data_IF_083844187925
#
_entry.id   IF_083844187925
#
_cell.length_a   1.000
_cell.length_b   1.000
_cell.length_c   1.000
_cell.angle_alpha   90.00
_cell.angle_beta   90.00
_cell.angle_gamma   90.00
#
_symmetry.space_group_name_H-M   'P 1'
#
loop_
_entity.id
_entity.type
_entity.pdbx_description
1 polymer ?
#
# COMPACT_ATOMS: atom_id res chain seq x y z
N UNK A 1 5.48 -9.60 -24.87
CA UNK A 1 4.73 -11.12 -24.08
C UNK A 1 6.45 -10.72 -23.80
N UNK A 2 7.08 -11.17 -22.37
CA UNK A 2 8.39 -11.01 -22.40
C UNK A 2 8.54 -12.91 -22.90
N UNK A 3 9.27 -12.78 -24.00
CA UNK A 3 9.68 -14.95 -23.58
C UNK A 3 10.68 -15.50 -22.63
N UNK A 4 10.91 -14.78 -22.11
CA UNK A 4 12.35 -14.88 -20.38
C UNK A 4 11.17 -15.06 -19.30
N UNK A 5 10.10 -14.19 -19.29
CA UNK A 5 9.27 -13.69 -18.01
C UNK A 5 8.20 -13.74 -18.40
N UNK A 6 7.08 -15.12 -18.99
CA UNK A 6 5.90 -15.25 -19.11
C UNK A 6 4.93 -14.26 -18.33
N UNK A 7 5.05 -14.57 -17.09
CA UNK A 7 4.38 -14.21 -15.84
C UNK A 7 4.60 -12.65 -16.07
N UNK A 8 4.89 -11.27 -16.67
CA UNK A 8 5.15 -10.20 -16.60
C UNK A 8 3.67 -9.47 -17.47
N UNK A 9 3.17 -8.97 -16.58
CA UNK A 9 2.31 -8.00 -16.87
C UNK A 9 2.46 -6.66 -17.74
N UNK A 10 1.44 -6.26 -18.32
CA UNK A 10 1.85 -4.78 -19.25
C UNK A 10 0.99 -3.81 -18.04
N UNK A 11 1.70 -3.06 -17.28
CA UNK A 11 1.01 -1.86 -16.48
C UNK A 11 0.81 -0.82 -17.46
N UNK A 12 -0.64 -0.49 -17.90
CA UNK A 12 -1.00 0.74 -18.33
C UNK A 12 -1.00 1.81 -17.88
N UNK A 13 0.20 2.85 -17.60
CA UNK A 13 -0.07 3.84 -17.17
C UNK A 13 -0.32 5.14 -18.06
N UNK A 14 -1.97 6.25 -17.56
CA UNK A 14 -2.24 7.19 -18.67
C UNK A 14 -1.39 8.03 -18.33
N UNK A 15 0.49 8.10 -18.78
CA UNK A 15 1.20 8.90 -18.71
C UNK A 15 1.38 9.15 -20.21
N UNK A 16 1.74 10.07 -20.76
CA UNK A 16 1.73 10.16 -22.36
C UNK A 16 3.45 9.86 -22.64
N UNK A 17 4.74 10.33 -21.60
CA UNK A 17 6.00 9.95 -21.33
C UNK A 17 6.15 8.59 -21.12
N UNK A 18 5.31 7.71 -20.17
CA UNK A 18 5.99 5.87 -20.51
C UNK A 18 4.68 5.10 -20.48
N UNK A 19 3.63 4.92 -21.21
CA UNK A 19 2.44 4.73 -21.38
C UNK A 19 2.63 2.87 -20.84
N UNK A 20 3.07 2.00 -20.60
CA UNK A 20 3.90 0.76 -20.38
C UNK A 20 4.82 0.78 -19.13
N UNK A 21 4.47 -0.07 -18.21
CA UNK A 21 5.76 -0.43 -17.30
C UNK A 21 5.14 -2.03 -17.21
N UNK A 22 6.19 -2.61 -17.73
CA UNK A 22 6.66 -4.05 -17.32
C UNK A 22 6.41 -4.75 -15.84
N UNK A 23 5.98 -5.45 -15.13
CA UNK A 23 6.18 -5.82 -13.69
C UNK A 23 4.52 -6.22 -13.26
N UNK A 24 4.96 -7.24 -11.59
CA UNK A 24 4.12 -7.58 -11.39
C UNK A 24 3.05 -6.12 -9.93
N UNK A 25 2.00 -6.32 -10.11
CA UNK A 25 1.43 -5.61 -8.89
C UNK A 25 2.31 -6.46 -7.29
N UNK A 26 2.90 -5.06 -6.61
CA UNK A 26 3.14 -5.34 -5.29
C UNK A 26 2.22 -4.30 -4.72
N UNK A 27 1.39 -5.02 -3.44
CA UNK A 27 0.85 -4.01 -2.10
C UNK A 27 1.83 -4.05 -1.12
N UNK A 28 1.97 -2.56 -0.47
CA UNK A 28 2.74 -2.69 0.51
C UNK A 28 1.74 -2.00 1.57
N UNK A 29 1.58 -2.59 3.43
CA UNK A 29 0.82 -2.03 4.32
C UNK A 29 2.16 -1.49 4.66
N UNK A 30 1.94 -0.06 5.10
CA UNK A 30 2.99 0.43 6.31
C UNK A 30 2.28 0.68 7.51
N UNK A 31 2.35 0.56 8.89
CA UNK A 31 2.33 1.46 10.03
C UNK A 31 2.98 2.33 10.13
N UNK A 32 2.63 2.30 11.84
CA UNK A 32 3.44 3.87 12.04
C UNK A 32 5.05 4.00 12.23
N UNK A 33 5.62 4.92 12.28
CA UNK A 33 7.42 4.77 11.90
C UNK A 33 7.77 3.95 10.85
N UNK A 34 6.91 4.49 9.80
CA UNK A 34 7.23 3.73 8.30
C UNK A 34 7.93 2.39 8.20
N UNK A 35 7.35 1.65 9.15
CA UNK A 35 7.03 0.23 9.37
C UNK A 35 6.57 -0.84 8.26
N UNK A 36 6.59 -1.59 7.62
CA UNK A 36 6.20 -2.46 6.57
C UNK A 36 5.47 -3.27 6.96
N UNK A 37 4.27 -3.60 7.75
CA UNK A 37 3.52 -4.42 8.38
C UNK A 37 3.10 -5.90 7.55
N UNK A 38 3.12 -5.65 6.24
CA UNK A 38 2.61 -6.65 5.30
C UNK A 38 3.03 -6.25 3.88
N UNK A 39 3.71 -7.02 3.07
CA UNK A 39 3.50 -6.92 1.69
C UNK A 39 2.69 -7.97 0.68
N UNK A 40 2.82 -8.12 -0.48
CA UNK A 40 1.99 -9.17 -1.07
C UNK A 40 2.18 -9.01 -2.59
N UNK A 41 2.78 -9.87 -3.47
CA UNK A 41 3.19 -9.91 -4.39
C UNK A 41 2.27 -10.52 -5.58
N UNK A 42 0.90 -10.52 -6.38
CA UNK A 42 -0.11 -10.85 -7.45
C UNK A 42 0.38 -11.20 -8.55
N UNK A 43 -0.43 -12.83 -8.29
CA UNK A 43 -0.07 -13.46 -9.85
C UNK A 43 -1.01 -12.17 -10.96
N UNK A 44 -1.83 -12.47 -10.81
CA UNK A 44 -2.70 -11.48 -11.44
C UNK A 44 -3.25 -9.85 -10.43
N UNK A 45 -3.12 -8.82 -11.36
CA UNK A 45 -4.26 -7.69 -10.70
C UNK A 45 -4.96 -7.81 -10.29
N UNK A 46 -5.78 -8.24 -8.99
CA UNK A 46 -6.62 -7.74 -8.72
C UNK A 46 -7.47 -6.26 -8.49
N UNK A 47 -8.73 -6.13 -8.80
CA UNK A 47 -9.17 -4.99 -8.34
C UNK A 47 -8.84 -4.11 -7.18
N UNK A 48 -8.17 -2.81 -7.16
CA UNK A 48 -7.91 -2.04 -5.75
C UNK A 48 -9.03 -1.90 -4.96
N UNK A 49 -10.24 -2.16 -5.35
CA UNK A 49 -11.37 -1.84 -3.81
C UNK A 49 -11.40 -3.08 -3.34
N UNK A 50 -11.05 -4.29 -3.96
CA UNK A 50 -11.08 -5.67 -3.05
C UNK A 50 -10.15 -5.36 -2.10
N UNK A 51 -8.85 -5.10 -2.28
CA UNK A 51 -8.06 -4.99 -1.12
C UNK A 51 -7.89 -4.58 -0.12
N UNK A 52 -8.99 -3.60 0.11
CA UNK A 52 -9.10 -2.92 1.49
C UNK A 52 -9.74 -3.26 2.57
N UNK A 53 -10.51 -3.93 2.51
CA UNK A 53 -10.93 -5.02 3.00
C UNK A 53 -10.31 -6.21 3.79
N UNK A 54 -9.44 -7.20 2.68
CA UNK A 54 -8.49 -8.03 2.70
C UNK A 54 -7.18 -7.46 3.95
N UNK A 55 -6.90 -5.92 3.60
CA UNK A 55 -5.79 -5.61 3.90
C UNK A 55 -6.44 -5.56 6.01
N UNK A 56 -7.35 -5.16 6.06
CA UNK A 56 -7.34 -5.15 7.42
C UNK A 56 -7.63 -6.35 8.24
N UNK A 57 -7.79 -6.71 7.54
CA UNK A 57 -8.01 -8.77 8.21
C UNK A 57 -6.80 -9.66 8.08
N UNK A 58 -5.99 -9.03 7.40
CA UNK A 58 -4.22 -9.40 7.45
C UNK A 58 -3.76 -8.74 8.57
N UNK A 59 -3.90 -7.50 8.76
CA UNK A 59 -3.58 -6.34 9.47
C UNK A 59 -3.84 -7.14 10.95
N UNK A 60 -5.60 -7.28 11.17
CA UNK A 60 -5.91 -8.20 12.69
C UNK A 60 -5.12 -9.06 12.91
N UNK A 61 -4.95 -10.24 12.07
CA UNK A 61 -4.20 -11.79 12.40
C UNK A 61 -2.69 -11.41 12.53
N UNK A 62 -2.44 -10.38 11.84
CA UNK A 62 -0.81 -10.11 12.27
C UNK A 62 -0.62 -9.77 13.91
N UNK A 63 -1.17 -7.98 13.75
CA UNK A 63 -0.81 -7.74 14.64
C UNK A 63 -1.78 -7.77 15.63
N UNK A 64 -2.81 -8.63 16.06
CA UNK A 64 -3.84 -8.94 17.13
C UNK A 64 -4.93 -7.50 17.08
N UNK A 65 -4.74 -7.04 16.49
CA UNK A 65 -6.02 -5.56 16.55
C UNK A 65 -6.31 -4.97 15.01
N UNK A 66 -7.39 -4.53 15.45
CA UNK A 66 -8.01 -3.62 14.35
C UNK A 66 -7.42 -2.05 14.16
N UNK A 67 -6.88 -1.82 12.99
CA UNK A 67 -5.90 -0.55 12.91
C UNK A 67 -7.23 0.31 13.49
N UNK A 68 -6.60 1.93 14.05
CA UNK A 68 -7.54 2.65 14.48
C UNK A 68 -8.20 3.28 13.35
N UNK A 69 -6.66 3.86 12.46
CA UNK A 69 -7.06 4.50 10.79
C UNK A 69 -6.61 3.93 10.11
N UNK A 70 -7.18 3.91 8.49
CA UNK A 70 -6.37 3.31 7.35
C UNK A 70 -6.68 4.26 6.17
N UNK A 71 -5.82 4.79 5.78
CA UNK A 71 -5.98 5.28 4.96
C UNK A 71 -5.06 4.80 3.33
N UNK A 72 -6.14 4.89 2.52
CA UNK A 72 -5.42 4.83 0.90
C UNK A 72 -6.47 5.52 0.09
N UNK A 73 -5.41 5.54 -1.03
CA UNK A 73 -5.86 5.89 -2.27
C UNK A 73 -7.42 5.58 -3.06
N UNK A 74 -7.60 6.60 -3.72
CA UNK A 74 -9.14 6.65 -4.42
C UNK A 74 -9.54 5.31 -5.20
N UNK A 75 -8.84 4.97 -5.77
CA UNK A 75 -8.86 3.53 -6.23
C UNK A 75 -9.25 2.63 -4.86
N UNK A 76 -8.91 2.55 -4.06
CA UNK A 76 -9.46 1.86 -3.17
C UNK A 76 -10.57 1.55 -2.46
N UNK A 77 -11.25 3.00 -2.87
CA UNK A 77 -12.77 2.93 -2.24
C UNK A 77 -13.80 2.45 -2.89
N UNK A 78 -14.43 2.01 -2.00
CA UNK A 78 -16.10 0.78 -2.36
C UNK A 78 -17.02 1.31 -0.84
N UNK A 79 -17.94 1.65 -1.36
CA UNK A 79 -19.42 1.99 -0.22
C UNK A 79 -19.15 0.76 0.44
N UNK A 80 -19.05 -0.61 0.15
CA UNK A 80 -19.08 -1.59 0.54
C UNK A 80 -17.75 -1.73 2.10
N UNK A 81 -16.79 -1.63 1.12
CA UNK A 81 -15.21 -1.77 1.61
C UNK A 81 -15.45 -0.67 2.63
N UNK A 82 -15.57 0.01 2.57
CA UNK A 82 -15.69 1.37 3.87
C UNK A 82 -16.95 0.81 4.69
N UNK A 83 -18.21 0.59 4.74
CA UNK A 83 -18.83 0.06 5.69
C UNK A 83 -18.39 -1.60 6.19
N UNK A 84 -18.32 -2.62 5.61
CA UNK A 84 -17.41 -3.61 6.11
C UNK A 84 -16.06 -3.14 7.24
N UNK A 85 -15.37 -2.63 6.68
CA UNK A 85 -14.22 -1.89 7.73
C UNK A 85 -14.48 -1.29 8.64
N UNK A 86 -15.63 -0.25 8.52
CA UNK A 86 -16.00 0.23 10.11
C UNK A 86 -16.84 -0.52 10.88
N UNK A 87 -17.64 -1.51 10.44
CA UNK A 87 -18.29 -2.88 11.37
C UNK A 87 -17.46 -3.62 12.03
N UNK A 88 -15.84 -3.55 10.80
CA UNK A 88 -15.15 -4.25 11.38
C UNK A 88 -14.31 -3.55 13.11
N UNK A 89 -14.88 -2.21 13.08
CA UNK A 89 -14.31 -1.75 14.35
C UNK A 89 -12.86 -0.32 13.94
N UNK A 90 -13.06 -0.19 12.21
CA UNK A 90 -11.79 0.99 11.78
C UNK A 90 -12.59 1.93 11.93
N UNK A 91 -12.03 3.45 13.20
CA UNK A 91 -12.95 4.04 13.56
C UNK A 91 -12.84 4.99 12.46
N UNK A 92 -11.31 5.01 11.50
CA UNK A 92 -11.18 6.23 10.84
C UNK A 92 -10.68 5.82 9.58
N UNK A 93 -12.05 6.00 8.38
CA UNK A 93 -11.70 5.47 6.97
C UNK A 93 -11.19 6.68 6.08
N UNK A 94 -9.59 6.70 5.63
CA UNK A 94 -8.96 7.84 4.88
C UNK A 94 -9.12 7.11 3.84
N UNK A 95 -10.10 6.97 2.51
CA UNK A 95 -10.63 6.66 1.72
C UNK A 95 -11.15 7.52 0.77
N UNK A 96 -10.23 8.41 -0.41
CA UNK A 96 -11.16 9.50 -0.68
C UNK A 96 -11.62 9.10 -1.99
N UNK A 97 -13.27 9.28 -2.47
CA UNK A 97 -13.81 9.42 -3.50
C UNK A 97 -13.92 10.51 -4.05
N UNK A 98 -13.17 10.67 -5.15
CA UNK A 98 -13.16 11.77 -5.59
C UNK A 98 -14.56 12.36 -6.54
N UNK A 99 -14.78 10.87 -7.13
CA UNK A 99 -16.35 11.26 -7.38
C UNK A 99 -17.51 11.30 -7.12
N UNK A 100 -17.97 11.60 -5.52
CA UNK A 100 -18.71 11.79 -5.02
C UNK A 100 -19.62 12.94 -5.41
N UNK A 101 -20.90 13.31 -5.40
CA UNK A 101 -21.85 14.12 -5.72
C UNK A 101 -22.43 14.76 -3.91
N UNK A 102 -22.29 13.74 -3.33
CA UNK A 102 -22.60 13.76 -2.07
C UNK A 102 -21.99 15.01 -1.09
N UNK A 103 -22.69 15.63 -0.88
CA UNK A 103 -22.23 16.79 0.08
C UNK A 103 -21.65 16.57 1.47
N UNK A 104 -22.71 15.38 2.41
CA UNK A 104 -21.72 15.08 3.19
C UNK A 104 -20.59 14.33 3.44
N UNK A 105 -20.20 13.61 1.99
CA UNK A 105 -19.20 12.80 1.97
C UNK A 105 -17.97 14.18 1.64
N UNK A 106 -18.26 14.92 0.82
CA UNK A 106 -17.38 16.35 0.62
C UNK A 106 -17.07 16.72 1.96
N UNK A 107 -17.91 17.26 2.55
CA UNK A 107 -17.55 17.70 4.24
C UNK A 107 -16.82 16.73 5.23
N UNK A 108 -16.85 15.54 5.38
CA UNK A 108 -16.61 14.33 5.55
C UNK A 108 -14.79 14.29 5.10
N UNK A 109 -14.32 14.67 4.02
CA UNK A 109 -13.27 14.06 3.37
C UNK A 109 -12.52 15.60 3.29
N UNK A 110 -13.02 16.93 4.16
CA UNK A 110 -12.78 18.39 4.70
C UNK A 110 -12.40 18.08 5.86
N UNK A 111 -12.76 17.23 6.94
CA UNK A 111 -12.60 17.08 8.03
C UNK A 111 -10.70 16.73 8.37
N UNK A 112 -10.53 17.41 9.24
CA UNK A 112 -8.81 17.72 10.10
C UNK A 112 -8.40 16.21 9.97
N UNK A 113 -9.08 14.96 10.51
CA UNK A 113 -8.80 13.56 10.48
C UNK A 113 -8.66 13.08 9.18
N UNK A 114 -8.96 13.29 8.06
CA UNK A 114 -8.93 12.58 6.78
C UNK A 114 -8.07 13.25 5.84
N UNK A 115 -7.56 14.72 6.18
CA UNK A 115 -6.81 15.20 5.86
C UNK A 115 -5.28 14.44 6.23
N UNK A 116 -5.25 14.47 7.92
CA UNK A 116 -4.08 13.80 8.21
C UNK A 116 -3.98 12.76 7.43
N UNK A 117 -4.70 11.21 7.26
CA UNK A 117 -4.91 10.12 6.65
C UNK A 117 -4.28 10.05 5.40
N UNK A 118 -5.04 11.07 4.88
CA UNK A 118 -3.67 11.48 3.30
C UNK A 118 -2.88 11.94 3.13
N UNK A 119 -2.58 13.18 4.31
CA UNK A 119 -1.22 13.54 4.46
C UNK A 119 -0.09 12.27 4.84
N UNK A 120 -0.61 10.81 5.32
CA UNK A 120 -0.14 9.81 5.85
C UNK A 120 0.25 8.85 4.69
N UNK A 121 -0.38 8.59 3.84
CA UNK A 121 -0.63 7.81 2.90
C UNK A 121 0.30 8.20 1.71
N UNK A 122 0.54 10.03 1.18
CA UNK A 122 1.60 10.22 0.66
C UNK A 122 2.41 10.26 0.95
N UNK A 123 2.96 10.09 2.43
CA UNK A 123 4.27 9.43 2.47
C UNK A 123 4.22 8.38 2.56
N UNK A 124 3.58 7.60 2.57
CA UNK A 124 3.99 5.75 2.16
C UNK A 124 4.64 5.92 0.57
N UNK A 125 4.11 6.84 -0.42
CA UNK A 125 4.41 6.31 -1.99
C UNK A 125 5.94 7.28 -1.76
N UNK A 126 6.45 7.85 -1.09
CA UNK A 126 7.88 7.99 -0.48
C UNK A 126 8.45 6.87 -0.18
N UNK A 127 7.92 6.21 0.45
CA UNK A 127 8.35 4.60 0.68
C UNK A 127 8.55 4.01 -0.21
N UNK A 128 7.18 3.57 -0.99
CA UNK A 128 7.62 2.65 -2.71
C UNK A 128 8.88 3.23 -3.35
N UNK A 129 8.90 5.03 -3.43
CA UNK A 129 10.58 5.42 -3.85
C UNK A 129 11.72 5.02 -3.16
N UNK A 130 11.68 4.82 -2.09
CA UNK A 130 13.05 4.51 -1.05
C UNK A 130 12.89 2.85 -1.30
N UNK A 131 12.50 1.95 -1.27
CA UNK A 131 12.18 0.65 -1.61
C UNK A 131 13.24 0.12 -3.12
N UNK A 132 12.14 1.20 -4.05
CA UNK A 132 12.33 0.76 -5.13
C UNK A 132 14.34 1.59 -5.91
N UNK A 133 14.91 2.44 -4.88
CA UNK A 133 15.92 3.21 -4.88
C UNK A 133 16.95 2.32 -4.10
N UNK A 134 16.78 2.33 -2.86
CA UNK A 134 17.64 1.55 -1.80
C UNK A 134 18.03 0.25 -1.80
N UNK A 135 16.61 -0.51 -2.01
CA UNK A 135 16.67 -2.18 -1.90
C UNK A 135 16.26 -2.85 -3.21
N UNK A 136 16.95 -2.01 -4.02
CA UNK A 136 16.72 -2.58 -5.62
C UNK A 136 15.48 -3.19 -5.59
N UNK A 137 14.41 -2.65 -5.85
CA UNK A 137 12.66 -2.97 -6.28
C UNK A 137 12.69 -2.73 -7.21
N UNK A 138 13.58 -1.85 -8.25
CA UNK A 138 12.73 -1.58 -9.33
C UNK A 138 12.95 -2.38 -10.47
N UNK A 139 14.18 -3.54 -10.33
CA UNK A 139 14.15 -4.94 -11.15
C UNK A 139 14.28 -6.04 -10.18
N UNK A 140 13.14 -7.51 -10.19
CA UNK A 140 13.59 -8.42 -10.23
C UNK A 140 14.82 -8.96 -10.27
N UNK A 141 15.76 -9.60 -9.37
CA UNK A 141 16.83 -10.54 -10.11
C UNK A 141 16.75 -12.21 -10.17
N UNK A 142 15.49 -12.15 -9.66
CA UNK A 142 15.21 -13.93 -9.25
C UNK A 142 14.21 -14.03 -10.03
N UNK A 143 13.90 -15.39 -10.52
CA UNK A 143 13.40 -15.40 -11.61
C UNK A 143 11.81 -16.22 -10.86
N UNK A 144 10.59 -15.87 -11.63
CA UNK A 144 9.45 -16.07 -10.83
C UNK A 144 8.48 -15.49 -9.93
N UNK A 145 8.01 -15.79 -9.41
CA UNK A 145 6.29 -14.85 -8.48
C UNK A 145 6.95 -15.37 -7.29
N UNK A 146 7.68 -16.60 -6.82
CA UNK A 146 7.96 -17.10 -5.75
C UNK A 146 9.73 -16.28 -5.87
N UNK A 147 10.41 -15.77 -6.65
CA UNK A 147 11.74 -15.50 -6.62
C UNK A 147 11.31 -13.84 -6.32
N UNK A 148 10.71 -13.22 -7.49
CA UNK A 148 9.60 -11.79 -6.46
C UNK A 148 8.84 -11.54 -5.50
N UNK A 149 8.64 -12.61 -4.91
CA UNK A 149 8.46 -12.19 -3.19
C UNK A 149 9.30 -12.59 -2.38
N UNK A 150 10.68 -13.61 -2.73
CA UNK A 150 11.86 -13.41 -1.63
C UNK A 150 12.30 -11.46 -1.97
N UNK A 151 12.27 -11.65 -3.33
CA UNK A 151 13.02 -10.49 -3.55
C UNK A 151 12.62 -9.10 -3.07
N UNK A 152 10.98 -8.74 -2.79
CA UNK A 152 10.43 -7.84 -2.30
C UNK A 152 10.72 -8.02 -1.01
N UNK A 153 10.27 -9.28 -0.25
CA UNK A 153 10.69 -9.65 1.20
C UNK A 153 11.99 -9.26 1.63
N UNK A 154 12.97 -9.26 1.15
CA UNK A 154 14.35 -8.73 1.49
C UNK A 154 14.18 -7.77 1.55
N UNK A 155 13.94 -6.89 0.58
CA UNK A 155 13.85 -5.34 1.03
C UNK A 155 13.04 -4.60 1.76
N UNK A 156 12.14 -5.24 1.60
CA UNK A 156 11.25 -4.78 2.89
C UNK A 156 11.75 -5.16 4.15
N UNK A 157 12.47 -6.45 4.50
CA UNK A 157 13.31 -6.54 5.91
C UNK A 157 14.13 -5.62 6.21
N UNK A 158 15.28 -5.26 5.12
CA UNK A 158 16.10 -4.03 5.06
C UNK A 158 15.55 -2.97 5.40
N UNK A 159 14.47 -2.40 4.95
CA UNK A 159 14.25 -1.38 5.40
C UNK A 159 13.71 -1.39 6.04
N UNK A 160 12.42 -2.34 6.59
CA UNK A 160 12.29 -1.91 8.46
C UNK A 160 13.72 -1.69 9.34
N UNK A 161 14.61 -3.10 9.06
CA UNK A 161 15.71 -2.66 10.29
C UNK A 161 16.18 -1.55 10.24
N UNK A 162 16.36 -0.31 9.04
CA UNK A 162 16.76 0.74 8.84
C UNK A 162 15.66 1.24 9.76
N UNK A 163 14.74 1.23 9.41
CA UNK A 163 13.80 2.20 10.45
C UNK A 163 13.64 2.22 11.56
N UNK A 164 13.30 0.81 12.07
CA UNK A 164 14.04 0.30 13.88
C UNK A 164 15.26 1.17 14.35
N UNK A 165 16.22 0.88 13.95
CA UNK A 165 17.50 2.07 14.17
C UNK A 165 17.09 3.22 13.86
N UNK A 166 16.39 3.54 12.91
CA UNK A 166 16.37 5.72 13.11
C UNK A 166 15.60 5.39 14.28
N UNK A 167 13.92 4.75 14.47
CA UNK A 167 13.37 4.87 15.69
C UNK A 167 13.90 4.86 16.69
N UNK A 168 14.95 3.91 17.05
CA UNK A 168 15.83 3.36 18.48
C UNK A 168 16.61 4.93 18.68
N UNK A 169 17.52 4.81 17.89
CA UNK A 169 18.71 6.10 17.96
C UNK A 169 17.57 7.74 18.28
N UNK A 170 16.28 8.07 17.72
CA UNK A 170 15.90 9.39 18.25
C UNK A 170 14.80 9.30 19.63
N UNK A 171 15.09 7.95 20.51
CA UNK A 171 14.56 7.66 21.53
C UNK A 171 15.85 7.82 22.50
N UNK A 172 16.78 7.82 22.08
CA UNK A 172 18.29 7.43 22.93
C UNK A 172 18.94 9.22 22.89
N UNK A 173 18.63 10.15 22.22
CA UNK A 173 18.31 11.74 22.37
C UNK A 173 17.57 12.64 23.20
#
# INVERSE_FOLDING_TARGET
MSVFEPHTEIIRKGKGSKPNEFGKLVKIQEAENQIVTHFEVFAERPADSTLLLSSIEVHQQRLGRIPRMVAADGGFYSRESEKAGQALGVRWMSVPNKKTTSSERKLRQHQGWFRRGQKWRTGSEGRISVLKRRHGLRRCLYPGLDGMRRWVGLGVIADNFIQMGCYLARQST
#
